data_IF_252955969375
#
_entry.id   IF_252955969375
#
_cell.length_a   1.000
_cell.length_b   1.000
_cell.length_c   1.000
_cell.angle_alpha   90.00
_cell.angle_beta   90.00
_cell.angle_gamma   90.00
#
_symmetry.space_group_name_H-M   'P 1'
#
loop_
_entity.id
_entity.type
_entity.pdbx_description
1 polymer ?
#
# COMPACT_ATOMS: atom_id res chain seq x y z
N UNK A 1 15.92 3.36 2.70
CA UNK A 1 15.10 2.64 3.74
C UNK A 1 14.98 1.46 4.05
N UNK A 2 14.10 0.61 3.15
CA UNK A 2 14.01 -0.96 3.57
C UNK A 2 15.40 -1.23 2.67
N UNK A 3 15.34 -0.89 1.67
CA UNK A 3 16.32 -1.81 0.55
C UNK A 3 17.59 -1.32 0.77
N UNK A 4 18.00 -0.19 1.87
CA UNK A 4 19.41 0.01 2.59
C UNK A 4 19.88 -0.71 3.66
N UNK A 5 18.67 -0.93 4.25
CA UNK A 5 18.97 -2.03 5.63
C UNK A 5 19.03 -3.00 5.04
N UNK A 6 18.12 -4.11 4.03
CA UNK A 6 18.64 -5.54 3.26
C UNK A 6 19.78 -5.13 2.54
N UNK A 7 20.31 -4.30 2.34
CA UNK A 7 21.53 -4.06 1.46
C UNK A 7 21.26 -4.75 -0.32
N UNK A 8 19.99 -4.27 -0.89
CA UNK A 8 19.31 -5.51 -1.40
C UNK A 8 17.93 -5.18 -2.05
N UNK A 9 17.92 -5.03 -3.33
CA UNK A 9 16.44 -5.08 -4.19
C UNK A 9 15.08 -5.69 -3.01
N UNK A 10 13.86 -5.17 -2.91
CA UNK A 10 13.13 -5.49 -2.29
C UNK A 10 12.40 -7.34 -2.87
N UNK A 11 12.69 -8.39 -2.75
CA UNK A 11 11.71 -9.26 -3.15
C UNK A 11 10.14 -9.19 -2.86
N UNK A 12 9.39 -9.13 -3.61
CA UNK A 12 7.75 -8.67 -3.51
C UNK A 12 7.33 -10.09 -3.64
N UNK A 13 6.34 -10.87 -3.15
CA UNK A 13 5.65 -11.99 -3.23
C UNK A 13 4.50 -11.21 -2.92
N UNK A 14 3.03 -11.52 -4.39
CA UNK A 14 1.60 -11.18 -4.50
C UNK A 14 1.05 -12.07 -3.72
N UNK A 15 0.57 -11.96 -2.70
CA UNK A 15 -0.57 -12.86 -1.76
C UNK A 15 -1.99 -13.03 -2.45
N UNK A 16 -2.38 -11.55 -2.98
CA UNK A 16 -3.72 -11.69 -3.63
C UNK A 16 -3.95 -10.38 -4.36
N UNK A 17 -4.40 -9.83 -5.53
CA UNK A 17 -4.91 -8.81 -6.63
C UNK A 17 -6.29 -9.24 -6.94
N UNK A 18 -7.10 -8.08 -6.70
CA UNK A 18 -8.52 -8.73 -7.07
C UNK A 18 -9.39 -7.36 -7.43
N UNK A 19 -10.74 -6.98 -7.33
CA UNK A 19 -11.68 -6.15 -7.34
C UNK A 19 -12.26 -6.69 -5.29
N UNK A 20 -12.69 -5.83 -4.92
CA UNK A 20 -13.10 -6.06 -3.90
C UNK A 20 -14.07 -4.32 -3.27
N UNK A 21 -15.59 -4.72 -2.51
CA UNK A 21 -15.91 -3.49 -2.15
C UNK A 21 -15.16 -3.24 -1.28
N UNK A 22 -15.29 -1.63 -0.96
CA UNK A 22 -14.60 -1.05 0.46
C UNK A 22 -15.14 -1.14 1.20
N UNK A 23 -14.66 -1.39 2.95
CA UNK A 23 -15.27 -1.07 3.68
C UNK A 23 -15.93 0.17 4.24
N UNK A 24 -16.61 0.58 5.02
CA UNK A 24 -17.08 1.69 5.82
C UNK A 24 -15.55 2.66 6.31
N UNK A 25 -14.85 1.98 6.90
CA UNK A 25 -12.99 2.01 7.16
C UNK A 25 -12.31 2.90 6.42
N UNK A 26 -12.80 1.62 5.40
CA UNK A 26 -11.00 1.76 4.15
C UNK A 26 -11.66 3.19 3.69
N UNK A 27 -13.03 3.56 3.35
CA UNK A 27 -13.93 4.66 2.67
C UNK A 27 -13.41 5.96 3.59
N UNK A 28 -13.72 5.81 5.05
CA UNK A 28 -13.08 6.55 5.55
C UNK A 28 -11.41 7.34 5.65
N UNK A 29 -10.65 6.33 5.50
CA UNK A 29 -9.02 6.22 4.91
C UNK A 29 -8.71 7.18 3.93
N UNK A 30 -9.54 7.15 2.87
CA UNK A 30 -9.51 7.74 1.54
C UNK A 30 -10.32 8.60 2.11
N UNK A 31 -10.46 9.12 3.34
CA UNK A 31 -10.96 10.73 3.48
C UNK A 31 -12.80 10.90 2.66
N UNK A 32 -13.22 9.81 2.18
CA UNK A 32 -14.62 9.57 2.07
C UNK A 32 -15.74 10.42 3.16
N UNK A 33 -16.66 11.17 3.02
CA UNK A 33 -17.58 11.77 3.41
C UNK A 33 -18.94 12.10 3.58
N UNK A 34 -20.24 11.75 3.88
CA UNK A 34 -21.39 12.56 3.79
C UNK A 34 -21.88 11.00 3.05
N UNK A 35 -22.66 11.07 2.00
CA UNK A 35 -23.37 10.45 1.49
C UNK A 35 -22.73 9.27 0.41
N UNK A 36 -20.86 9.61 0.71
CA UNK A 36 -20.38 9.02 -0.02
C UNK A 36 -19.67 7.85 0.75
N UNK A 37 -19.99 7.87 1.82
CA UNK A 37 -19.78 6.67 2.98
C UNK A 37 -20.75 5.53 2.69
N UNK A 38 -21.88 6.08 2.06
CA UNK A 38 -23.08 4.93 2.17
C UNK A 38 -23.64 4.14 0.63
N UNK A 39 -22.61 4.95 0.09
CA UNK A 39 -22.46 4.24 -1.86
C UNK A 39 -21.59 3.06 -1.80
N UNK A 40 -21.73 2.03 -2.21
CA UNK A 40 -20.74 1.03 -2.75
C UNK A 40 -19.54 1.34 -3.23
N UNK A 41 -18.59 1.38 -3.06
CA UNK A 41 -17.41 1.45 -3.99
C UNK A 41 -16.26 0.20 -4.19
N UNK A 42 -16.34 -0.02 -5.26
CA UNK A 42 -15.14 -1.12 -5.87
C UNK A 42 -13.58 -0.19 -6.05
N UNK A 43 -13.13 -1.22 -5.80
CA UNK A 43 -11.81 -1.29 -5.68
C UNK A 43 -10.93 -2.09 -6.09
N UNK A 44 -9.87 -2.17 -6.88
CA UNK A 44 -8.95 -3.11 -7.15
C UNK A 44 -7.84 -3.15 -5.86
N UNK A 45 -7.66 -3.73 -5.34
CA UNK A 45 -6.78 -4.22 -4.14
C UNK A 45 -5.82 -5.46 -4.30
N UNK A 46 -4.59 -4.98 -3.59
CA UNK A 46 -3.54 -5.87 -4.13
C UNK A 46 -2.54 -5.76 -2.52
N UNK A 47 -2.70 -6.93 -2.03
CA UNK A 47 -2.26 -8.01 -1.03
C UNK A 47 -0.50 -7.97 -1.67
N UNK A 48 0.53 -7.59 -0.51
CA UNK A 48 1.84 -8.37 -1.27
C UNK A 48 2.92 -8.42 0.46
N UNK A 49 3.83 -9.42 0.60
CA UNK A 49 4.72 -9.61 1.53
C UNK A 49 6.21 -8.95 0.97
N UNK A 50 6.36 -8.50 1.70
CA UNK A 50 7.85 -7.78 0.78
C UNK A 50 8.77 -8.05 1.92
N UNK A 51 10.34 -8.78 1.54
CA UNK A 51 11.36 -9.17 1.83
C UNK A 51 12.26 -8.93 1.58
N UNK A 52 13.52 -8.17 2.85
CA UNK A 52 14.72 -7.79 2.63
C UNK A 52 15.91 -8.57 2.05
N UNK A 53 16.82 -9.12 3.04
CA UNK A 53 17.50 -10.09 2.75
C UNK A 53 17.77 -11.81 3.53
N UNK A 54 16.35 -11.39 4.63
CA UNK A 54 16.17 -12.87 4.70
C UNK A 54 14.83 -13.16 4.57
N UNK A 55 14.93 -14.44 4.76
CA UNK A 55 13.89 -15.39 4.23
C UNK A 55 12.25 -15.16 4.63
N UNK A 56 12.30 -14.52 6.04
CA UNK A 56 10.88 -13.89 6.38
C UNK A 56 10.56 -12.47 6.09
N UNK A 57 9.35 -12.49 5.70
CA UNK A 57 8.63 -11.31 5.23
C UNK A 57 8.86 -10.14 6.64
N UNK A 58 9.31 -8.56 5.58
CA UNK A 58 9.16 -7.94 6.64
C UNK A 58 8.39 -6.88 6.63
N UNK A 59 7.89 -6.78 5.74
CA UNK A 59 6.79 -6.13 5.42
C UNK A 59 5.03 -6.47 4.56
N UNK A 60 3.77 -6.88 5.63
CA UNK A 60 2.47 -6.67 4.84
C UNK A 60 2.16 -5.87 4.21
N UNK A 61 2.18 -5.44 3.09
CA UNK A 61 1.58 -4.24 2.87
C UNK A 61 0.07 -4.49 1.83
N UNK A 62 -0.99 -3.80 1.72
CA UNK A 62 -2.54 -3.85 1.17
C UNK A 62 -1.90 -2.21 0.75
N UNK A 63 -2.40 -2.42 -0.64
CA UNK A 63 -2.62 -1.18 -1.32
C UNK A 63 -3.92 -1.16 -2.45
N UNK A 64 -5.03 -0.26 -1.81
CA UNK A 64 -6.04 0.24 -2.28
C UNK A 64 -6.45 0.95 -3.14
N UNK A 65 -7.00 0.62 -4.80
CA UNK A 65 -7.01 1.64 -5.95
C UNK A 65 -8.26 1.36 -6.39
N UNK A 66 -9.35 2.63 -5.69
CA UNK A 66 -10.60 3.20 -6.09
C UNK A 66 -11.18 3.26 -7.30
N UNK A 67 -12.05 2.24 -8.56
CA UNK A 67 -11.59 2.39 -9.83
C UNK A 67 -11.55 3.73 -10.80
N UNK A 68 -11.77 4.83 -9.80
CA UNK A 68 -12.14 6.12 -10.34
C UNK A 68 -10.86 6.64 -10.52
N UNK A 69 -9.67 5.97 -9.50
CA UNK A 69 -8.52 6.51 -9.79
C UNK A 69 -7.61 5.31 -10.42
N UNK A 70 -7.89 4.42 -11.27
CA UNK A 70 -7.57 3.50 -12.36
C UNK A 70 -7.79 4.32 -13.94
N UNK A 71 -7.79 5.19 -13.71
CA UNK A 71 -7.60 5.94 -14.99
C UNK A 71 -6.85 6.24 -16.16
N UNK A 72 -6.84 6.54 -17.83
CA UNK A 72 -5.51 6.53 -18.42
C UNK A 72 -4.41 5.31 -18.07
N UNK A 73 -3.14 6.61 -17.62
CA UNK A 73 -1.99 5.73 -17.24
C UNK A 73 -1.89 5.51 -16.03
N UNK A 74 -3.01 5.33 -15.22
CA UNK A 74 -3.12 5.04 -13.94
C UNK A 74 -3.60 3.38 -14.01
N UNK A 75 -3.70 3.04 -14.96
CA UNK A 75 -4.60 1.46 -15.68
C UNK A 75 -2.83 0.53 -14.96
N UNK A 76 -1.88 0.98 -15.07
CA UNK A 76 -0.50 0.16 -15.06
C UNK A 76 -0.26 -0.08 -13.79
N UNK A 77 -1.10 0.68 -12.40
CA UNK A 77 -0.79 0.37 -11.26
C UNK A 77 -1.60 -1.39 -10.76
N UNK A 78 -2.57 -1.83 -11.63
CA UNK A 78 -3.39 -3.06 -11.69
C UNK A 78 -1.91 -4.26 -12.41
N UNK A 79 -1.28 -4.18 -12.74
CA UNK A 79 -0.40 -4.41 -13.59
C UNK A 79 1.43 -4.68 -12.72
N UNK A 80 1.27 -4.50 -11.58
CA UNK A 80 2.64 -4.18 -11.03
C UNK A 80 3.29 -5.44 -11.23
N UNK A 81 2.73 -6.89 -10.89
CA UNK A 81 3.99 -7.88 -11.18
C UNK A 81 4.48 -8.03 -9.51
N UNK A 82 5.95 -8.13 -10.11
CA UNK A 82 6.65 -8.05 -8.55
C UNK A 82 7.08 -7.05 -8.62
N UNK A 83 7.01 -5.82 -8.75
CA UNK A 83 7.48 -4.27 -8.72
C UNK A 83 6.56 -4.01 -7.29
N UNK A 84 8.15 -3.23 -6.43
CA UNK A 84 7.05 -3.01 -5.63
C UNK A 84 6.04 -1.34 -5.83
N UNK A 85 5.22 -0.95 -4.83
CA UNK A 85 4.42 0.21 -5.84
C UNK A 85 4.67 1.60 -5.22
N UNK A 86 6.05 1.34 -4.30
CA UNK A 86 7.08 2.98 -4.28
C UNK A 86 7.51 2.86 -5.61
N UNK A 87 7.68 2.33 -5.82
CA UNK A 87 9.16 3.14 -7.35
C UNK A 87 7.91 2.89 -8.27
N UNK A 88 6.39 2.68 -8.47
CA UNK A 88 5.76 3.39 -9.49
C UNK A 88 4.85 4.93 -9.18
N UNK A 89 4.67 5.18 -7.29
CA UNK A 89 4.62 6.25 -7.12
C UNK A 89 5.30 7.45 -6.85
N UNK A 90 6.66 6.87 -6.79
CA UNK A 90 7.75 7.79 -6.10
C UNK A 90 8.44 8.28 -7.47
N UNK A 91 8.32 7.54 -9.00
CA UNK A 91 8.97 7.50 -9.82
C UNK A 91 9.73 8.80 -10.32
N UNK A 92 8.41 10.12 -10.81
CA UNK A 92 8.32 11.31 -11.06
C UNK A 92 8.60 12.02 -10.04
N UNK A 93 8.35 11.98 -8.97
CA UNK A 93 8.51 12.41 -7.52
C UNK A 93 8.73 12.08 -6.57
N UNK A 94 9.71 12.78 -5.76
CA UNK A 94 10.22 12.11 -4.56
C UNK A 94 8.86 12.21 -3.20
N UNK A 95 8.31 13.32 -3.71
CA UNK A 95 7.63 13.46 -2.28
C UNK A 95 5.82 13.63 -3.27
N UNK A 96 4.68 12.91 -2.59
CA UNK A 96 3.30 12.72 -3.17
C UNK A 96 2.46 13.32 -1.91
N UNK A 97 1.33 14.08 -2.17
CA UNK A 97 0.93 14.68 -1.10
C UNK A 97 0.16 13.71 -0.45
N UNK A 98 0.25 13.72 0.81
CA UNK A 98 -0.38 12.75 1.57
C UNK A 98 -0.63 12.79 3.17
N UNK A 99 -1.45 11.40 4.18
CA UNK A 99 -2.37 11.86 5.30
C UNK A 99 -1.59 10.60 5.64
N UNK A 100 -0.96 10.53 6.67
CA UNK A 100 -0.42 9.19 7.25
C UNK A 100 -1.05 9.30 8.75
N UNK A 101 -1.24 7.93 9.05
CA UNK A 101 -2.21 7.42 10.82
C UNK A 101 -0.98 6.19 10.58
N UNK A 102 -0.29 6.36 12.30
CA UNK A 102 0.45 5.13 12.95
C UNK A 102 -0.05 4.67 13.68
N UNK A 103 -0.65 3.17 13.94
CA UNK A 103 -1.21 2.48 14.73
C UNK A 103 -0.47 1.42 14.93
N UNK A 104 -0.56 0.55 16.32
CA UNK A 104 -0.12 -0.82 16.51
C UNK A 104 -1.29 -1.69 16.62
N UNK A 105 -0.95 -2.72 16.05
CA UNK A 105 -1.96 -4.18 15.24
C UNK A 105 -1.44 -5.47 16.04
N UNK A 106 -2.04 -6.16 16.10
CA UNK A 106 -1.48 -7.86 16.39
C UNK A 106 0.18 -8.38 15.57
N UNK A 107 -0.15 -7.60 14.43
CA UNK A 107 0.84 -8.19 13.64
C UNK A 107 1.99 -7.40 13.92
N UNK A 108 2.24 -6.13 14.37
CA UNK A 108 3.13 -5.21 14.02
C UNK A 108 2.88 -3.60 14.14
N UNK A 109 3.52 -2.75 14.25
CA UNK A 109 3.27 -1.60 13.85
C UNK A 109 2.80 -1.22 12.42
N UNK A 110 1.69 -1.00 12.23
CA UNK A 110 1.00 -0.56 10.42
C UNK A 110 0.80 0.96 10.65
N UNK A 111 1.78 1.52 9.56
CA UNK A 111 1.42 2.56 8.70
C UNK A 111 0.58 2.37 7.65
N UNK A 112 -0.78 3.66 7.87
CA UNK A 112 -1.67 3.50 7.01
C UNK A 112 -1.17 5.16 6.04
N UNK A 113 -1.33 5.41 4.91
CA UNK A 113 -0.89 6.48 4.28
C UNK A 113 -2.24 6.35 3.24
N UNK A 114 -3.08 7.54 3.06
CA UNK A 114 -3.73 8.06 1.87
C UNK A 114 -2.37 8.97 1.08
N UNK A 115 -2.40 8.41 -0.28
CA UNK A 115 -1.87 9.38 -0.95
C UNK A 115 -2.77 9.88 -2.10
N UNK A 116 -2.37 11.39 -2.44
CA UNK A 116 -3.42 11.79 -3.83
C UNK A 116 -1.74 11.90 -4.89
N UNK A 117 -2.06 10.76 -5.75
CA UNK A 117 -1.03 10.43 -6.69
C UNK A 117 -1.37 10.94 -8.18
N UNK A 118 -1.03 12.46 -8.38
CA UNK A 118 -1.85 13.06 -9.47
C UNK A 118 -3.08 12.93 -9.75
N UNK A 119 -3.63 13.68 -8.44
CA UNK A 119 -5.49 13.89 -8.21
C UNK A 119 -5.83 12.65 -8.31
N UNK A 120 -5.35 11.64 -8.00
CA UNK A 120 -5.68 10.05 -7.90
C UNK A 120 -5.67 9.44 -6.24
N UNK A 121 -7.12 9.63 -5.38
CA UNK A 121 -6.73 9.20 -3.87
C UNK A 121 -6.39 7.66 -3.99
N UNK A 122 -5.37 6.95 -3.07
CA UNK A 122 -5.39 5.63 -3.07
C UNK A 122 -4.67 5.61 -1.40
N UNK A 123 -4.84 4.16 -0.88
CA UNK A 123 -4.48 3.93 0.68
C UNK A 123 -3.39 2.92 -0.02
N UNK A 124 -2.48 3.34 0.77
CA UNK A 124 -1.44 1.79 0.70
C UNK A 124 -1.72 1.63 2.79
N UNK A 125 -1.31 0.66 3.16
CA UNK A 125 -1.39 -0.14 4.51
C UNK A 125 0.08 -0.71 4.79
N UNK A 126 1.00 -0.76 5.37
CA UNK A 126 2.14 -1.20 5.48
C UNK A 126 2.19 -1.59 6.99
N UNK A 127 2.39 -2.78 7.33
CA UNK A 127 2.82 -3.50 8.39
C UNK A 127 3.83 -4.04 9.02
N UNK A 128 5.08 -3.62 9.48
CA UNK A 128 5.96 -3.96 9.99
C UNK A 128 6.43 -5.43 11.00
N UNK A 129 6.27 -6.54 10.23
CA UNK A 129 6.08 -7.61 10.65
C UNK A 129 7.74 -7.67 11.77
N UNK A 130 7.40 -9.09 12.88
CA UNK A 130 8.69 -9.20 13.57
C UNK A 130 9.81 -9.27 13.03
N UNK A 131 9.79 -9.90 12.15
CA UNK A 131 11.45 -10.23 11.20
C UNK A 131 11.99 -8.90 10.92
N UNK A 132 11.71 -7.90 10.39
CA UNK A 132 12.27 -6.43 10.61
C UNK A 132 12.91 -6.18 11.80
N UNK A 133 12.05 -6.25 12.59
CA UNK A 133 12.63 -5.77 14.16
C UNK A 133 13.68 -6.29 14.54
N UNK A 134 13.90 -8.00 14.03
CA UNK A 134 15.28 -8.65 14.65
C UNK A 134 15.95 -8.82 13.43
N UNK A 135 16.22 -8.55 12.50
CA UNK A 135 17.43 -8.13 11.50
C UNK A 135 18.47 -7.47 12.07
N UNK A 136 18.62 -6.76 13.26
CA UNK A 136 19.35 -6.12 13.98
C UNK A 136 21.01 -6.80 14.69
N UNK A 137 20.79 -8.13 14.45
CA UNK A 137 21.64 -9.13 15.28
C UNK A 137 22.46 -9.46 14.22
#
# INVERSE_FOLDING_TARGET
>A
MLEEKAGQPLRVERTFEGYRLLTLQQKRQLGLQGSALNRPLLAWIREVLLYGNDEQPWVGAQSIFPLSSLKGKARRLQQLKGTPIGYVLFKRRRTVPNQRFVRQTSEGWQRQTRYDWYGRLLLISETFLPAFLSSDT
#
